data_IF_996429050481
#
_entry.id   IF_996429050481
#
_cell.length_a   1.000
_cell.length_b   1.000
_cell.length_c   1.000
_cell.angle_alpha   90.00
_cell.angle_beta   90.00
_cell.angle_gamma   90.00
#
_symmetry.space_group_name_H-M   'P 1'
#
loop_
_entity.id
_entity.type
_entity.pdbx_description
1 polymer ?
#
# COMPACT_ATOMS: atom_id res chain seq x y z
N UNK A 1 -40.46 51.30 -13.86
CA UNK A 1 -41.16 50.71 -13.73
C UNK A 1 -40.72 49.70 -12.36
N UNK A 2 -40.58 50.71 -10.98
CA UNK A 2 -41.75 51.22 -9.98
C UNK A 2 -41.86 49.28 -9.98
N UNK A 3 -41.95 49.23 -8.43
CA UNK A 3 -41.42 49.86 -6.98
C UNK A 3 -41.23 48.53 -6.09
N UNK A 4 -40.34 48.60 -4.74
CA UNK A 4 -40.32 49.19 -3.73
C UNK A 4 -41.73 49.17 -2.58
N UNK A 5 -41.46 48.82 -1.73
CA UNK A 5 -41.77 48.61 -0.17
C UNK A 5 -41.06 47.94 0.83
N UNK A 6 -40.49 48.36 1.40
CA UNK A 6 -40.53 48.79 2.72
C UNK A 6 -41.85 48.85 3.94
N UNK A 7 -41.76 48.61 5.07
CA UNK A 7 -42.03 48.79 6.36
C UNK A 7 -41.93 48.60 7.30
N UNK A 8 -41.09 48.61 8.31
CA UNK A 8 -40.98 48.90 9.59
C UNK A 8 -41.95 48.16 10.78
N UNK A 9 -40.90 48.06 12.08
CA UNK A 9 -40.86 48.56 13.53
C UNK A 9 -42.05 48.12 13.95
N UNK A 10 -41.74 47.55 14.98
CA UNK A 10 -41.91 47.90 16.63
C UNK A 10 -41.85 47.57 17.51
N UNK A 11 -40.96 48.10 18.14
CA UNK A 11 -40.48 48.13 19.93
C UNK A 11 -41.61 48.05 20.28
N UNK A 12 -41.33 47.10 22.14
CA UNK A 12 -42.05 47.53 22.97
C UNK A 12 -41.40 47.22 24.04
N UNK A 13 -41.38 47.81 24.73
CA UNK A 13 -40.68 48.18 26.69
C UNK A 13 -41.35 47.42 27.07
N UNK A 14 -40.62 47.10 28.27
CA UNK A 14 -41.93 46.78 29.52
C UNK A 14 -40.40 46.46 30.22
N UNK A 15 -40.86 47.12 31.82
CA UNK A 15 -39.56 47.60 32.91
C UNK A 15 -39.51 45.90 33.83
N UNK A 16 -38.45 45.79 34.77
CA UNK A 16 -38.12 45.52 36.17
C UNK A 16 -39.72 45.35 37.37
N UNK A 17 -38.82 43.92 37.80
CA UNK A 17 -39.37 44.32 39.68
C UNK A 17 -37.96 43.39 39.77
N UNK A 18 -37.30 43.63 40.84
CA UNK A 18 -36.46 43.00 42.10
C UNK A 18 -37.03 42.24 42.79
N UNK A 19 -36.45 40.86 42.68
CA UNK A 19 -36.20 40.71 44.22
C UNK A 19 -35.21 39.54 44.60
N UNK A 20 -34.35 39.77 45.73
CA UNK A 20 -33.23 39.31 46.58
C UNK A 20 -33.75 38.38 46.94
N UNK A 21 -32.66 36.97 46.88
CA UNK A 21 -32.63 36.12 47.72
C UNK A 21 -31.47 35.34 47.39
N UNK A 22 -30.63 35.31 48.73
CA UNK A 22 -29.58 34.68 49.05
C UNK A 22 -29.44 32.85 48.96
N UNK A 23 -28.39 32.42 48.79
CA UNK A 23 -28.67 30.97 48.58
C UNK A 23 -26.57 30.62 48.04
N UNK A 24 -26.15 30.46 49.00
CA UNK A 24 -25.02 30.00 48.91
C UNK A 24 -25.10 28.43 48.93
N UNK A 25 -24.41 27.90 47.90
CA UNK A 25 -23.60 26.33 48.60
C UNK A 25 -23.11 25.60 47.28
N UNK A 26 -21.96 25.04 47.40
CA UNK A 26 -21.28 24.19 46.40
C UNK A 26 -20.98 23.96 44.68
N UNK A 27 -19.71 24.63 45.09
CA UNK A 27 -18.90 23.85 43.78
C UNK A 27 -18.37 22.49 44.14
N UNK A 28 -19.23 22.11 43.01
CA UNK A 28 -19.53 20.64 42.56
C UNK A 28 -18.51 20.75 41.54
N UNK A 29 -16.62 20.59 41.64
CA UNK A 29 -16.12 20.68 40.37
C UNK A 29 -16.16 19.08 39.95
N UNK A 30 -16.87 18.77 38.64
CA UNK A 30 -17.18 17.96 38.29
C UNK A 30 -15.44 17.53 37.39
N UNK A 31 -14.88 16.68 37.99
CA UNK A 31 -13.61 16.04 37.48
C UNK A 31 -14.28 15.06 36.46
N UNK A 32 -14.21 15.36 35.12
CA UNK A 32 -14.83 14.65 33.43
C UNK A 32 -13.10 14.25 33.53
N UNK A 33 -12.75 13.21 34.37
CA UNK A 33 -12.16 11.89 33.94
C UNK A 33 -12.12 11.18 32.51
N UNK A 34 -11.54 12.62 31.54
CA UNK A 34 -11.32 11.20 30.10
C UNK A 34 -10.44 10.10 29.98
N UNK A 35 -10.90 9.44 31.07
CA UNK A 35 -10.64 7.71 30.60
C UNK A 35 -10.08 7.65 28.60
N UNK A 36 -8.62 8.09 28.28
CA UNK A 36 -8.00 7.44 27.23
C UNK A 36 -8.20 5.92 27.32
N UNK A 37 -9.25 4.91 26.28
CA UNK A 37 -9.30 3.54 26.64
C UNK A 37 -7.89 4.02 25.38
N UNK A 38 -6.88 3.46 25.49
CA UNK A 38 -5.81 3.53 24.62
C UNK A 38 -6.05 2.17 24.23
N UNK A 39 -6.49 1.90 23.24
CA UNK A 39 -6.74 0.34 21.93
C UNK A 39 -5.77 -0.04 22.03
N UNK A 40 -5.54 -1.34 22.85
CA UNK A 40 -3.83 -1.95 22.46
C UNK A 40 -3.44 -1.89 20.69
N UNK A 41 -2.76 -1.43 20.04
CA UNK A 41 -2.27 -1.61 18.69
C UNK A 41 -1.83 -3.21 18.67
N UNK A 42 -2.91 -4.15 17.94
CA UNK A 42 -2.32 -5.29 18.09
C UNK A 42 -1.44 -5.84 16.55
N UNK A 43 -0.30 -5.35 16.96
CA UNK A 43 0.90 -5.73 16.15
C UNK A 43 0.15 -7.28 15.07
N UNK A 44 -0.04 -7.02 14.19
CA UNK A 44 -0.49 -8.46 13.37
C UNK A 44 0.84 -9.45 13.22
N UNK A 45 1.01 -10.23 13.84
CA UNK A 45 1.81 -11.39 14.07
C UNK A 45 2.78 -11.58 12.76
N UNK A 46 3.72 -11.11 12.10
CA UNK A 46 4.42 -11.05 11.23
C UNK A 46 4.80 -12.49 10.81
N UNK A 47 4.07 -13.42 10.19
CA UNK A 47 4.84 -14.36 9.82
C UNK A 47 6.31 -15.02 8.65
N UNK A 48 6.90 -15.56 9.68
CA UNK A 48 8.15 -15.47 9.00
C UNK A 48 7.96 -17.09 8.44
N UNK A 49 9.33 -17.20 7.61
CA UNK A 49 9.57 -18.46 6.44
C UNK A 49 10.14 -19.45 7.44
N UNK A 50 9.99 -20.52 7.37
CA UNK A 50 10.09 -21.94 8.34
C UNK A 50 11.67 -21.93 7.90
N UNK A 51 12.19 -21.54 6.98
CA UNK A 51 13.67 -21.82 6.39
C UNK A 51 14.89 -20.54 6.63
N UNK A 52 13.92 -19.76 6.30
CA UNK A 52 14.62 -18.21 5.50
C UNK A 52 14.38 -17.57 6.89
N UNK A 53 13.66 -17.67 7.80
CA UNK A 53 13.18 -16.51 8.24
C UNK A 53 13.23 -14.66 8.56
N UNK A 54 12.88 -15.07 6.60
CA UNK A 54 11.92 -13.71 6.54
C UNK A 54 10.78 -13.40 6.09
N UNK A 55 10.88 -12.50 6.45
CA UNK A 55 8.76 -12.03 6.36
C UNK A 55 8.32 -12.69 5.33
N UNK A 56 7.08 -13.08 5.47
CA UNK A 56 5.91 -13.45 4.54
C UNK A 56 4.57 -13.09 4.40
N UNK A 57 3.90 -12.60 3.33
CA UNK A 57 4.58 -13.19 1.90
C UNK A 57 6.01 -11.80 1.79
N UNK A 58 6.35 -12.06 0.64
CA UNK A 58 7.68 -11.39 -0.08
C UNK A 58 8.07 -11.58 -1.18
N UNK A 59 7.93 -10.88 -1.91
CA UNK A 59 8.57 -10.19 -3.18
C UNK A 59 9.97 -11.06 -3.90
N UNK A 60 9.86 -11.34 -4.80
CA UNK A 60 11.04 -11.88 -5.64
C UNK A 60 11.57 -12.05 -6.95
N UNK A 61 12.07 -12.28 -7.59
CA UNK A 61 12.12 -12.52 -9.45
C UNK A 61 12.46 -13.61 -9.46
N UNK A 62 11.88 -14.10 -10.81
CA UNK A 62 12.17 -15.29 -11.33
C UNK A 62 13.61 -15.48 -11.70
N UNK A 63 14.71 -15.43 -11.52
CA UNK A 63 15.84 -15.80 -12.40
C UNK A 63 16.60 -15.90 -13.79
N UNK A 64 15.83 -17.32 -14.02
CA UNK A 64 15.53 -17.73 -15.59
C UNK A 64 14.19 -17.58 -16.49
N UNK A 65 14.82 -18.11 -17.54
CA UNK A 65 14.01 -17.77 -18.51
C UNK A 65 12.72 -18.78 -18.17
N UNK A 66 13.05 -20.02 -18.17
CA UNK A 66 11.71 -20.87 -17.36
C UNK A 66 11.80 -20.90 -16.24
N UNK A 67 10.63 -21.06 -15.51
CA UNK A 67 10.51 -21.56 -14.22
C UNK A 67 9.67 -22.45 -14.30
N UNK A 68 9.72 -23.61 -14.27
CA UNK A 68 9.03 -24.92 -13.46
C UNK A 68 8.26 -24.73 -12.16
N UNK A 69 6.73 -24.65 -12.38
CA UNK A 69 5.99 -24.62 -11.11
C UNK A 69 5.30 -26.18 -10.92
N UNK A 70 5.27 -26.04 -9.35
CA UNK A 70 4.99 -27.90 -8.96
C UNK A 70 3.78 -27.56 -8.18
N UNK A 71 2.94 -29.00 -8.12
CA UNK A 71 1.89 -28.96 -7.19
C UNK A 71 2.26 -29.06 -5.89
N UNK A 72 3.77 -29.88 -5.34
CA UNK A 72 4.61 -29.91 -4.07
C UNK A 72 6.19 -29.57 -4.26
N UNK A 73 6.50 -29.46 -2.84
CA UNK A 73 7.87 -29.09 -2.77
C UNK A 73 8.92 -30.37 -2.73
N UNK A 74 8.18 -30.69 -4.14
CA UNK A 74 9.72 -32.01 -4.21
C UNK A 74 9.34 -32.11 -6.09
N UNK A 75 10.66 -32.86 -6.79
CA UNK A 75 11.01 -33.12 -7.95
C UNK A 75 9.60 -34.27 -8.44
N UNK A 76 9.33 -34.99 -7.82
CA UNK A 76 8.39 -35.89 -7.94
C UNK A 76 6.74 -35.48 -7.94
N UNK A 77 6.06 -34.45 -7.74
CA UNK A 77 5.46 -33.43 -7.93
C UNK A 77 5.49 -33.18 -9.39
N UNK A 78 4.37 -33.12 -9.78
CA UNK A 78 3.92 -33.18 -11.50
C UNK A 78 4.08 -31.38 -11.32
N UNK A 79 4.64 -30.80 -12.55
CA UNK A 79 4.81 -29.57 -13.34
C UNK A 79 2.87 -29.10 -13.36
N UNK A 80 2.56 -28.05 -12.75
CA UNK A 80 0.98 -27.73 -13.13
C UNK A 80 1.16 -26.35 -14.48
N UNK A 81 2.46 -25.83 -13.63
CA UNK A 81 2.51 -24.29 -14.48
C UNK A 81 3.73 -24.24 -15.10
N UNK A 82 4.22 -23.58 -15.99
CA UNK A 82 6.02 -23.02 -16.13
C UNK A 82 5.51 -21.47 -16.30
N UNK A 83 6.72 -20.84 -16.06
CA UNK A 83 6.63 -18.95 -15.87
C UNK A 83 7.51 -19.17 -16.91
N UNK A 84 7.51 -18.27 -18.01
CA UNK A 84 8.29 -17.90 -19.12
C UNK A 84 9.19 -16.57 -19.35
N UNK A 85 8.87 -16.01 -18.39
CA UNK A 85 9.26 -14.51 -18.11
C UNK A 85 10.41 -14.91 -17.50
N UNK A 86 11.94 -13.99 -17.94
CA UNK A 86 12.82 -13.59 -16.78
C UNK A 86 12.42 -12.14 -16.09
N UNK A 87 13.27 -12.10 -14.91
CA UNK A 87 12.34 -11.04 -13.86
C UNK A 87 11.59 -10.87 -13.62
N UNK A 88 10.02 -11.57 -14.17
CA UNK A 88 9.09 -11.50 -13.68
C UNK A 88 8.74 -11.19 -11.78
N UNK A 89 8.20 -10.69 -11.67
CA UNK A 89 7.80 -10.74 -9.83
C UNK A 89 7.09 -11.61 -9.65
N UNK A 90 7.38 -12.16 -8.24
CA UNK A 90 6.45 -13.49 -7.99
C UNK A 90 6.42 -13.04 -6.18
N UNK A 91 5.29 -13.53 -5.46
CA UNK A 91 5.44 -13.20 -4.20
C UNK A 91 5.45 -14.77 -3.41
N UNK A 92 6.14 -15.12 -2.46
CA UNK A 92 6.92 -16.06 -2.16
C UNK A 92 5.43 -15.90 -0.91
N UNK A 93 4.95 -17.18 -0.86
CA UNK A 93 4.02 -16.86 0.41
C UNK A 93 3.56 -18.20 1.27
N UNK A 94 4.87 -19.06 0.88
CA UNK A 94 5.11 -20.28 2.01
C UNK A 94 6.52 -20.76 1.86
N UNK A 95 7.55 -21.93 2.62
CA UNK A 95 8.56 -22.27 2.54
C UNK A 95 8.61 -23.55 3.18
N UNK A 96 9.29 -24.52 2.07
CA UNK A 96 10.11 -26.13 2.95
C UNK A 96 11.06 -26.45 2.02
N UNK A 97 12.04 -26.92 3.00
CA UNK A 97 13.26 -26.89 2.30
C UNK A 97 13.98 -26.22 1.27
N UNK A 98 13.85 -26.32 0.20
CA UNK A 98 14.48 -25.68 -0.99
C UNK A 98 13.38 -24.84 -1.68
N UNK A 99 12.37 -25.63 -1.56
CA UNK A 99 11.25 -25.29 -2.31
C UNK A 99 10.45 -23.25 -1.56
N UNK A 100 10.12 -22.66 -2.78
CA UNK A 100 9.43 -21.92 -2.13
C UNK A 100 8.05 -22.01 -2.90
N UNK A 101 6.55 -21.87 -1.97
CA UNK A 101 5.25 -21.39 -2.85
C UNK A 101 5.29 -20.06 -3.08
N UNK A 102 4.99 -20.11 -4.09
CA UNK A 102 5.02 -18.82 -5.16
C UNK A 102 3.63 -18.33 -6.29
N UNK A 103 3.42 -17.39 -6.13
CA UNK A 103 1.95 -16.15 -6.72
C UNK A 103 2.49 -15.39 -7.88
N UNK A 104 1.96 -15.44 -8.67
CA UNK A 104 2.15 -14.14 -9.76
C UNK A 104 1.12 -13.36 -9.47
N UNK A 105 0.78 -11.88 -10.19
CA UNK A 105 -0.10 -11.10 -9.86
C UNK A 105 -1.33 -11.75 -10.08
N UNK A 106 -2.00 -12.62 -10.72
CA UNK A 106 -3.14 -13.40 -10.96
C UNK A 106 -3.74 -14.26 -9.85
N UNK A 107 -2.71 -14.39 -8.98
CA UNK A 107 -2.63 -15.89 -7.97
C UNK A 107 -2.46 -16.97 -8.37
N UNK A 108 -1.56 -17.13 -10.02
CA UNK A 108 -1.23 -18.45 -10.54
C UNK A 108 -0.44 -18.86 -9.95
N UNK A 109 0.23 -20.16 -9.28
CA UNK A 109 1.75 -20.28 -8.88
C UNK A 109 1.39 -21.46 -8.17
N UNK A 110 2.37 -21.87 -7.55
CA UNK A 110 2.75 -23.45 -6.91
C UNK A 110 4.60 -23.34 -6.39
N UNK A 111 4.70 -24.46 -6.33
CA UNK A 111 5.97 -24.56 -6.02
C UNK A 111 7.62 -24.79 -7.15
N UNK A 112 8.46 -23.93 -6.12
CA UNK A 112 9.28 -23.49 -7.58
C UNK A 112 10.55 -23.44 -6.45
N UNK A 113 11.55 -24.25 -7.01
CA UNK A 113 12.99 -24.44 -6.32
C UNK A 113 13.55 -23.39 -6.64
N UNK A 114 14.18 -22.97 -5.03
CA UNK A 114 14.66 -21.51 -4.66
C UNK A 114 15.60 -20.69 -5.63
N UNK A 115 16.28 -22.11 -6.22
CA UNK A 115 17.32 -21.72 -7.02
C UNK A 115 17.37 -20.65 -8.53
N UNK A 116 15.56 -21.33 -9.29
CA UNK A 116 15.02 -20.09 -9.98
C UNK A 116 14.48 -19.23 -9.62
N UNK A 117 14.68 -18.89 -7.88
CA UNK A 117 14.58 -17.16 -8.04
C UNK A 117 15.65 -16.06 -8.10
N UNK A 118 15.14 -15.04 -7.78
CA UNK A 118 16.01 -13.96 -7.19
C UNK A 118 16.06 -12.81 -5.85
N UNK A 119 17.06 -12.17 -5.31
CA UNK A 119 16.33 -11.33 -4.47
C UNK A 119 16.38 -10.31 -5.13
N UNK A 120 16.91 -9.73 -6.40
CA UNK A 120 16.87 -8.99 -7.61
C UNK A 120 15.10 -8.54 -7.59
N UNK A 121 14.68 -7.29 -6.87
CA UNK A 121 13.61 -6.56 -7.15
C UNK A 121 12.73 -6.04 -8.13
N UNK A 122 11.96 -6.60 -8.39
CA UNK A 122 10.95 -6.22 -9.83
C UNK A 122 10.05 -5.78 -9.87
N UNK A 123 8.95 -5.36 -10.44
CA UNK A 123 8.01 -4.54 -10.40
C UNK A 123 7.06 -5.25 -12.02
N UNK A 124 5.58 -5.55 -11.52
CA UNK A 124 4.89 -5.37 -12.81
C UNK A 124 3.89 -3.69 -12.74
N UNK A 125 4.46 -3.19 -14.33
CA UNK A 125 3.21 -2.32 -14.47
C UNK A 125 1.86 -2.53 -14.43
N UNK A 126 1.01 -2.64 -13.98
CA UNK A 126 -0.57 -2.92 -13.65
C UNK A 126 -1.48 -1.44 -14.76
N UNK A 127 -1.19 -0.42 -14.85
CA UNK A 127 -1.90 0.68 -15.65
C UNK A 127 -1.24 0.83 -17.14
N UNK A 128 -2.24 0.94 -17.64
CA UNK A 128 -1.30 0.93 -19.43
C UNK A 128 -1.06 2.89 -19.56
N UNK A 129 0.08 2.63 -20.35
CA UNK A 129 0.65 4.03 -20.29
C UNK A 129 1.22 4.98 -18.77
N UNK A 130 0.93 4.30 -18.26
CA UNK A 130 1.81 4.29 -16.73
C UNK A 130 3.15 5.35 -16.61
N UNK A 131 2.73 6.53 -16.14
CA UNK A 131 4.04 7.98 -15.95
C UNK A 131 4.95 7.76 -15.30
N UNK A 132 6.25 7.67 -16.28
CA UNK A 132 7.12 7.71 -15.13
C UNK A 132 7.61 9.22 -14.83
N UNK A 133 8.06 9.73 -13.92
CA UNK A 133 8.30 10.89 -13.96
C UNK A 133 9.72 11.18 -13.44
N UNK A 134 10.66 12.44 -13.58
CA UNK A 134 12.12 12.43 -13.34
C UNK A 134 11.97 12.60 -11.72
N UNK A 135 10.90 13.14 -10.92
CA UNK A 135 11.28 13.26 -9.53
C UNK A 135 9.57 12.50 -9.08
N UNK A 136 9.55 12.18 -7.69
CA UNK A 136 8.43 11.49 -7.14
C UNK A 136 7.19 12.86 -6.69
N UNK A 137 6.70 13.54 -8.09
CA UNK A 137 6.29 14.98 -8.07
C UNK A 137 5.33 14.78 -9.52
N UNK A 138 3.78 14.63 -9.42
CA UNK A 138 3.15 14.35 -10.97
C UNK A 138 2.98 15.89 -11.59
N UNK A 139 4.05 17.18 -10.98
CA UNK A 139 4.09 18.22 -11.37
C UNK A 139 5.84 18.31 -12.31
N UNK A 140 6.46 16.91 -12.32
CA UNK A 140 7.45 17.29 -12.38
C UNK A 140 7.30 16.70 -14.58
N UNK A 141 8.39 16.72 -14.73
CA UNK A 141 8.66 16.69 -16.16
C UNK A 141 8.83 14.70 -16.20
N UNK A 142 8.09 14.74 -17.28
CA UNK A 142 7.60 12.68 -17.56
C UNK A 142 9.36 13.05 -18.28
N UNK A 143 9.39 11.25 -18.36
CA UNK A 143 10.77 10.49 -18.52
C UNK A 143 10.02 9.70 -19.81
N UNK A 144 9.23 9.14 -19.37
CA UNK A 144 8.39 8.23 -19.98
C UNK A 144 7.00 7.64 -20.10
N UNK A 145 6.26 6.63 -20.57
CA UNK A 145 5.20 6.04 -20.49
C UNK A 145 5.49 4.64 -20.39
N UNK A 146 5.45 4.04 -19.92
CA UNK A 146 5.16 2.23 -19.70
C UNK A 146 4.04 1.57 -19.80
N UNK A 147 3.90 0.72 -20.79
CA UNK A 147 2.59 0.25 -21.48
C UNK A 147 2.50 -0.88 -19.84
N UNK A 148 0.87 -1.36 -19.98
CA UNK A 148 0.29 -2.14 -19.25
C UNK A 148 1.67 -3.96 -19.71
N UNK A 149 1.82 -4.43 -17.95
CA UNK A 149 2.68 -6.20 -18.20
C UNK A 149 4.37 -5.56 -18.69
N UNK A 150 4.37 -3.97 -18.28
CA UNK A 150 6.14 -4.29 -18.36
C UNK A 150 6.57 -4.25 -16.93
N UNK A 151 7.95 -5.34 -17.03
CA UNK A 151 8.45 -5.72 -16.17
C UNK A 151 9.82 -4.78 -15.84
N UNK A 152 9.57 -3.89 -14.63
CA UNK A 152 10.29 -3.11 -14.36
C UNK A 152 11.41 -3.44 -13.03
N UNK A 153 12.61 -3.31 -12.68
CA UNK A 153 13.45 -2.77 -11.72
C UNK A 153 12.81 -2.27 -10.53
N UNK A 154 12.89 -2.44 -9.57
CA UNK A 154 12.74 -1.71 -8.97
C UNK A 154 14.07 -0.87 -7.72
N UNK A 155 13.73 0.12 -7.46
CA UNK A 155 14.67 1.09 -7.17
C UNK A 155 14.51 1.77 -5.77
N UNK A 156 14.40 2.55 -5.30
CA UNK A 156 14.02 3.80 -3.93
C UNK A 156 13.00 3.95 -3.99
N UNK A 157 12.20 3.73 -2.89
CA UNK A 157 11.00 3.84 -2.16
C UNK A 157 9.97 4.40 -2.18
N UNK A 158 9.62 5.61 -1.83
CA UNK A 158 8.86 6.42 -0.63
C UNK A 158 7.39 6.23 -0.22
N UNK A 159 6.88 6.67 0.29
CA UNK A 159 5.64 6.50 1.07
C UNK A 159 4.92 6.01 -0.16
N UNK A 160 4.56 6.98 -1.40
CA UNK A 160 3.79 6.90 -2.17
C UNK A 160 4.34 6.27 -3.84
N UNK A 161 5.52 6.97 -3.52
CA UNK A 161 6.40 6.72 -5.20
C UNK A 161 7.65 5.67 -4.78
N UNK A 162 7.61 4.86 -5.96
CA UNK A 162 8.81 4.00 -6.42
C UNK A 162 9.40 4.52 -7.76
N UNK A 163 11.09 4.44 -7.17
CA UNK A 163 11.84 4.48 -8.91
C UNK A 163 11.65 3.39 -9.39
N UNK A 164 11.35 3.15 -10.86
CA UNK A 164 11.50 2.05 -11.38
C UNK A 164 12.73 2.02 -12.67
N UNK A 165 13.03 0.98 -13.22
CA UNK A 165 13.60 1.42 -14.91
C UNK A 165 13.21 0.05 -15.32
N UNK A 166 13.04 0.39 -16.62
CA UNK A 166 12.73 -0.44 -17.96
C UNK A 166 13.31 0.08 -19.18
N UNK A 167 13.70 -0.51 -20.25
CA UNK A 167 14.02 -0.39 -21.41
C UNK A 167 14.97 1.11 -21.67
N UNK A 168 15.97 1.05 -20.65
CA UNK A 168 16.93 1.77 -20.99
C UNK A 168 16.22 3.55 -20.12
N UNK A 169 15.15 3.49 -19.81
CA UNK A 169 14.35 4.50 -19.20
C UNK A 169 14.32 4.58 -17.52
N UNK A 170 14.33 5.39 -16.91
CA UNK A 170 14.34 5.22 -15.37
C UNK A 170 13.20 6.71 -14.67
N UNK A 171 12.98 6.69 -13.70
CA UNK A 171 11.85 7.37 -13.33
C UNK A 171 10.94 6.76 -11.92
N UNK A 172 10.27 7.95 -11.69
CA UNK A 172 9.74 7.52 -10.60
C UNK A 172 7.99 7.41 -10.72
N UNK A 173 7.17 6.50 -10.53
CA UNK A 173 5.86 6.91 -10.50
C UNK A 173 5.22 6.06 -9.27
N UNK A 174 3.66 6.41 -9.10
CA UNK A 174 2.78 5.71 -7.87
C UNK A 174 2.93 4.25 -7.66
N UNK A 175 3.31 3.79 -6.56
CA UNK A 175 2.89 2.60 -5.89
C UNK A 175 1.99 1.95 -6.49
N UNK A 176 0.58 2.80 -6.50
CA UNK A 176 -0.65 1.98 -6.47
C UNK A 176 -0.95 1.50 -8.43
N UNK A 177 0.25 2.09 -9.01
CA UNK A 177 0.22 1.37 -10.51
C UNK A 177 1.15 -0.11 -10.37
N UNK A 178 1.88 -0.29 -9.46
CA UNK A 178 3.02 -1.20 -9.82
C UNK A 178 2.26 -2.48 -8.48
N UNK A 179 2.42 -3.63 -9.42
CA UNK A 179 2.32 -4.79 -8.37
C UNK A 179 3.86 -5.78 -8.49
N UNK A 180 4.31 -6.33 -6.86
CA UNK A 180 5.58 -6.58 -6.65
C UNK A 180 5.92 -5.67 -5.70
N UNK A 181 5.39 -4.88 -4.92
CA UNK A 181 5.88 -3.44 -4.26
C UNK A 181 5.08 -3.28 -2.70
N UNK A 182 4.81 -3.79 -1.51
CA UNK A 182 4.15 -3.45 -0.82
C UNK A 182 3.71 -2.07 -0.62
N UNK A 183 2.09 -0.97 0.30
CA UNK A 183 1.80 0.10 -0.19
C UNK A 183 2.94 0.73 1.01
N UNK A 184 3.10 0.44 2.27
CA UNK A 184 4.25 0.94 3.38
C UNK A 184 5.50 0.52 2.97
N UNK A 185 5.94 -0.06 2.06
CA UNK A 185 7.30 -0.60 1.78
C UNK A 185 8.12 0.51 1.32
N UNK A 186 9.12 1.15 2.43
CA UNK A 186 9.69 2.13 2.35
C UNK A 186 11.38 1.20 1.36
N UNK A 187 12.05 2.16 0.47
CA UNK A 187 13.61 1.33 0.34
C UNK A 187 14.60 2.32 -0.17
N UNK A 188 15.81 2.44 0.05
CA UNK A 188 16.41 3.05 -0.55
C UNK A 188 17.39 2.04 -1.30
#
# INVERSE_FOLDING_TARGET
MTQAFSSEAKENCGQAVLTRALGITRRTLALLAFSFLALPAQAEDQKLGQVTHLPLPRYVSLKTDEGNVRRGPSLTHRIDWVFTRRDMPLQITAEHGHWRKVQDRDGAGGWVHYALLSGVRTVLVEQDMTPIYNRPDPQSQLAARFELGVIARLGECTADWCRISAGGYRGWTLKTNLWGVDADEIRD
#
